data_IF_600907702358
#
_entry.id   IF_600907702358
#
_cell.length_a   1.000
_cell.length_b   1.000
_cell.length_c   1.000
_cell.angle_alpha   90.00
_cell.angle_beta   90.00
_cell.angle_gamma   90.00
#
_symmetry.space_group_name_H-M   'P 1'
#
loop_
_entity.id
_entity.type
_entity.pdbx_description
1 polymer ?
#
# COMPACT_ATOMS: atom_id res chain seq x y z
N UNK A 1 -65.01 25.59 -27.59
CA UNK A 1 -65.76 24.50 -26.96
C UNK A 1 -64.74 22.66 -27.17
N UNK A 2 -64.62 21.63 -25.63
CA UNK A 2 -64.07 20.33 -25.45
C UNK A 2 -62.25 20.75 -25.65
N UNK A 3 -61.89 21.25 -24.77
CA UNK A 3 -61.93 20.17 -23.87
C UNK A 3 -61.13 18.59 -23.97
N UNK A 4 -59.71 18.85 -23.98
CA UNK A 4 -58.72 17.28 -24.31
C UNK A 4 -57.92 17.65 -22.87
N UNK A 5 -58.85 17.48 -21.91
CA UNK A 5 -58.01 16.73 -20.47
C UNK A 5 -57.53 15.05 -21.07
N UNK A 6 -56.41 15.20 -21.39
CA UNK A 6 -56.05 13.79 -21.19
C UNK A 6 -54.78 13.63 -20.44
N UNK A 7 -53.99 13.54 -19.41
CA UNK A 7 -53.89 12.30 -18.47
C UNK A 7 -51.88 12.56 -18.12
N UNK A 8 -51.59 12.88 -17.81
CA UNK A 8 -50.33 12.52 -16.80
C UNK A 8 -50.69 11.33 -16.19
N UNK A 9 -49.77 10.45 -16.95
CA UNK A 9 -49.69 8.74 -16.03
C UNK A 9 -48.39 8.73 -16.97
N UNK A 10 -48.02 9.00 -15.73
CA UNK A 10 -47.02 7.81 -14.45
C UNK A 10 -46.18 6.83 -15.35
N UNK A 11 -45.13 7.03 -16.09
CA UNK A 11 -43.88 6.46 -16.27
C UNK A 11 -42.68 7.07 -15.70
N UNK A 12 -42.58 7.54 -14.64
CA UNK A 12 -41.50 8.06 -14.17
C UNK A 12 -41.39 6.27 -13.47
N UNK A 13 -40.37 5.71 -14.51
CA UNK A 13 -39.80 4.41 -13.93
C UNK A 13 -38.41 4.53 -13.35
N UNK A 14 -38.59 5.28 -12.05
CA UNK A 14 -37.36 5.55 -11.28
C UNK A 14 -37.04 3.96 -10.66
N UNK A 15 -36.53 3.76 -11.81
CA UNK A 15 -35.61 2.21 -11.65
C UNK A 15 -34.78 2.50 -9.89
N UNK A 16 -35.51 2.22 -8.48
CA UNK A 16 -34.99 2.22 -7.48
C UNK A 16 -34.20 0.63 -7.81
N UNK A 17 -33.10 1.37 -7.85
CA UNK A 17 -32.04 -0.33 -8.00
C UNK A 17 -32.07 -0.36 -6.80
N UNK A 18 -32.67 -1.21 -5.49
CA UNK A 18 -33.12 -1.72 -4.18
C UNK A 18 -31.56 -2.57 -4.42
N UNK A 19 -30.17 -1.86 -4.45
CA UNK A 19 -28.84 -2.87 -3.80
C UNK A 19 -29.21 -3.20 -3.01
N UNK A 20 -30.43 -4.06 -2.39
CA UNK A 20 -31.07 -4.14 -0.73
C UNK A 20 -29.85 -5.64 -1.41
N UNK A 21 -28.72 -6.00 -1.16
CA UNK A 21 -28.27 -7.32 -1.18
C UNK A 21 -28.58 -7.63 0.23
N UNK A 22 -29.27 -8.33 0.38
CA UNK A 22 -29.60 -9.09 1.80
C UNK A 22 -28.55 -9.54 2.07
N UNK A 23 -27.97 -8.92 3.17
CA UNK A 23 -26.62 -9.85 4.13
C UNK A 23 -27.75 -11.26 4.35
N UNK A 24 -28.11 -12.49 3.76
CA UNK A 24 -28.14 -13.69 4.21
C UNK A 24 -26.55 -13.76 5.18
N UNK A 25 -26.67 -13.79 6.02
CA UNK A 25 -25.26 -13.95 6.83
C UNK A 25 -25.38 -15.26 7.07
N UNK A 26 -23.93 -15.65 6.24
CA UNK A 26 -23.34 -17.49 5.91
C UNK A 26 -22.00 -17.02 5.67
N UNK A 27 -21.29 -18.17 6.27
CA UNK A 27 -20.67 -17.78 7.47
C UNK A 27 -19.09 -17.37 8.30
N UNK A 28 -18.87 -17.05 9.48
CA UNK A 28 -18.03 -16.32 9.69
C UNK A 28 -16.60 -17.05 9.35
N UNK A 29 -16.61 -17.63 9.02
CA UNK A 29 -15.23 -18.44 8.56
C UNK A 29 -14.07 -17.84 7.71
N UNK A 30 -15.05 -17.60 6.30
CA UNK A 30 -13.86 -16.85 5.50
C UNK A 30 -13.54 -16.04 5.82
N UNK A 31 -14.47 -14.85 6.38
CA UNK A 31 -13.19 -13.08 6.85
C UNK A 31 -12.97 -13.42 7.29
N UNK A 32 -12.85 -14.66 8.81
CA UNK A 32 -11.71 -14.93 9.74
C UNK A 32 -10.91 -15.22 9.40
N UNK A 33 -10.60 -15.98 8.46
CA UNK A 33 -9.17 -16.99 7.57
C UNK A 33 -8.76 -15.71 6.65
N UNK A 34 -9.63 -14.93 6.13
CA UNK A 34 -8.48 -13.76 5.27
C UNK A 34 -8.50 -12.88 6.47
N UNK A 35 -8.92 -12.56 7.35
CA UNK A 35 -8.68 -11.71 7.86
C UNK A 35 -6.90 -11.79 8.81
N UNK A 36 -6.98 -13.25 9.18
CA UNK A 36 -6.03 -13.68 9.48
C UNK A 36 -4.95 -13.60 8.87
N UNK A 37 -5.28 -14.21 7.97
CA UNK A 37 -3.80 -14.10 6.46
C UNK A 37 -3.40 -12.77 6.00
N UNK A 38 -4.29 -11.89 6.08
CA UNK A 38 -3.83 -10.44 6.07
C UNK A 38 -3.28 -9.88 7.32
N UNK A 39 -3.53 -10.13 8.34
CA UNK A 39 -2.79 -9.81 9.74
C UNK A 39 -1.66 -10.50 9.40
N UNK A 40 -1.46 -11.63 9.28
CA UNK A 40 0.23 -12.38 9.32
C UNK A 40 0.93 -11.40 8.15
N UNK A 41 0.68 -11.79 7.01
CA UNK A 41 1.42 -10.80 6.50
C UNK A 41 1.39 -9.80 6.20
N UNK A 42 0.73 -8.71 7.04
CA UNK A 42 1.20 -7.39 7.23
C UNK A 42 2.31 -7.38 8.45
N UNK A 43 2.29 -8.71 9.57
CA UNK A 43 3.54 -8.84 10.15
C UNK A 43 4.41 -9.05 9.50
N UNK A 44 4.35 -9.86 8.60
CA UNK A 44 5.91 -10.18 7.91
C UNK A 44 6.50 -8.86 7.04
N UNK A 45 5.53 -8.14 6.42
CA UNK A 45 6.29 -7.03 5.92
C UNK A 45 6.77 -5.77 7.37
N UNK A 46 6.17 -5.80 8.26
CA UNK A 46 6.40 -4.94 9.55
C UNK A 46 8.14 -5.58 9.94
N UNK A 47 8.30 -6.86 10.06
CA UNK A 47 9.59 -7.29 10.17
C UNK A 47 10.49 -7.52 9.43
N UNK A 48 10.22 -7.37 8.04
CA UNK A 48 11.43 -7.43 6.74
C UNK A 48 11.90 -5.73 6.87
N UNK A 49 10.36 -5.04 6.88
CA UNK A 49 10.42 -2.83 7.11
C UNK A 49 11.90 -3.21 8.35
N UNK A 50 11.95 -3.71 9.39
CA UNK A 50 12.53 -3.51 10.82
C UNK A 50 14.08 -3.87 10.53
N UNK A 51 14.38 -5.26 9.44
CA UNK A 51 15.48 -6.13 9.18
C UNK A 51 16.02 -5.09 7.94
N UNK A 52 15.62 -4.38 7.65
CA UNK A 52 15.96 -3.16 6.65
C UNK A 52 16.51 -1.95 7.15
N UNK A 53 15.51 -1.85 8.40
CA UNK A 53 16.29 -0.18 9.01
C UNK A 53 17.35 -0.69 10.36
N UNK A 54 17.25 -1.99 10.66
CA UNK A 54 18.89 -2.63 10.96
C UNK A 54 20.30 -2.81 10.26
N UNK A 55 19.84 -3.10 8.72
CA UNK A 55 21.09 -3.25 7.88
C UNK A 55 21.39 -1.76 8.09
N UNK A 56 20.63 -0.60 7.67
CA UNK A 56 20.38 0.64 6.99
C UNK A 56 21.73 1.15 8.12
N UNK A 57 20.84 0.71 9.78
CA UNK A 57 21.62 1.50 11.08
C UNK A 57 23.24 0.85 11.47
N UNK A 58 23.35 -0.15 10.27
CA UNK A 58 24.90 -0.50 10.70
C UNK A 58 25.54 0.57 9.67
N UNK A 59 25.14 1.36 8.54
CA UNK A 59 26.17 2.45 8.00
C UNK A 59 25.74 3.83 8.63
N UNK A 60 24.78 4.27 9.07
CA UNK A 60 24.40 5.49 9.31
C UNK A 60 23.79 5.72 10.72
N UNK A 61 23.53 6.80 11.18
CA UNK A 61 23.01 6.93 12.80
C UNK A 61 21.77 7.45 12.45
N UNK A 62 20.23 6.63 13.13
CA UNK A 62 19.45 7.46 12.32
C UNK A 62 18.93 7.90 13.70
N UNK A 63 17.98 8.63 13.78
CA UNK A 63 16.94 9.80 14.60
C UNK A 63 15.99 8.77 15.13
N UNK A 64 15.18 8.99 16.08
CA UNK A 64 13.93 8.08 16.21
C UNK A 64 12.71 8.62 14.84
N UNK A 65 12.71 9.75 14.39
CA UNK A 65 11.64 10.22 13.18
C UNK A 65 12.28 9.45 11.92
N UNK A 66 13.65 9.57 11.64
CA UNK A 66 14.21 9.06 10.22
C UNK A 66 13.95 7.19 10.43
N UNK A 67 13.96 6.70 11.84
CA UNK A 67 13.45 5.47 12.10
C UNK A 67 12.10 4.72 11.68
N UNK A 68 11.34 6.07 11.97
CA UNK A 68 9.78 5.47 11.77
C UNK A 68 9.46 5.85 10.72
N UNK A 69 9.96 6.63 9.79
CA UNK A 69 9.77 7.43 8.64
C UNK A 69 10.47 6.27 7.60
N UNK A 70 11.42 5.64 7.60
CA UNK A 70 11.57 4.85 6.99
C UNK A 70 10.75 2.99 6.75
N UNK A 71 11.34 3.23 8.47
CA UNK A 71 9.87 1.90 8.62
C UNK A 71 8.67 2.01 7.99
N UNK A 72 8.08 3.10 7.15
CA UNK A 72 6.55 3.07 6.99
C UNK A 72 7.14 3.02 5.08
N UNK A 73 8.34 3.67 4.82
CA UNK A 73 8.59 3.24 3.85
C UNK A 73 8.98 1.98 3.15
N UNK A 74 9.86 1.19 4.31
CA UNK A 74 10.10 -0.22 3.78
C UNK A 74 9.00 -1.12 3.91
N UNK A 75 7.70 -0.66 4.39
CA UNK A 75 6.71 -1.47 4.76
C UNK A 75 5.84 -1.41 3.72
N UNK A 76 5.84 0.11 3.00
CA UNK A 76 5.29 -0.11 1.83
C UNK A 76 5.79 -0.47 0.67
N UNK A 77 7.12 -0.74 0.53
CA UNK A 77 8.29 -1.59 -0.65
C UNK A 77 7.87 -2.66 -0.34
N UNK A 78 7.70 -3.61 0.57
CA UNK A 78 7.40 -5.18 1.31
C UNK A 78 5.95 -5.07 0.56
N UNK A 79 5.03 -4.53 0.86
CA UNK A 79 3.63 -4.66 0.31
C UNK A 79 3.33 -4.55 -0.90
N UNK A 80 3.97 -3.24 -2.04
CA UNK A 80 4.29 -3.39 -3.19
C UNK A 80 5.11 -4.57 -4.19
N UNK A 81 6.06 -4.80 -3.21
CA UNK A 81 6.63 -6.28 -3.97
C UNK A 81 5.72 -7.48 -3.93
N UNK A 82 4.95 -7.64 -2.73
CA UNK A 82 4.10 -8.84 -3.02
C UNK A 82 3.45 -8.56 -4.09
N UNK A 83 2.67 -7.50 -4.62
CA UNK A 83 1.77 -7.76 -5.65
C UNK A 83 1.96 -8.15 -7.06
N UNK A 84 3.33 -8.96 -7.03
CA UNK A 84 3.60 -9.47 -8.12
C UNK A 84 3.64 -8.18 -9.37
N UNK A 85 4.41 -7.37 -9.08
CA UNK A 85 4.16 -6.20 -10.66
C UNK A 85 5.08 -6.40 -11.02
N UNK A 86 4.79 -5.57 -12.72
CA UNK A 86 5.63 -6.05 -13.96
C UNK A 86 7.18 -5.47 -13.20
N UNK A 87 8.24 -5.83 -14.06
CA UNK A 87 9.45 -5.68 -14.34
C UNK A 87 9.39 -3.64 -14.18
N UNK A 88 8.70 -3.29 -15.09
CA UNK A 88 8.74 -2.08 -15.73
C UNK A 88 8.79 -1.23 -14.05
N UNK A 89 7.81 -1.71 -13.26
CA UNK A 89 6.91 -1.28 -12.13
C UNK A 89 7.52 -1.45 -10.84
N UNK A 90 9.01 -2.49 -11.08
CA UNK A 90 9.72 -3.01 -9.78
C UNK A 90 10.98 -1.84 -10.23
N UNK A 91 11.23 -1.51 -11.33
CA UNK A 91 12.06 -0.23 -11.27
C UNK A 91 11.79 1.22 -10.89
N UNK A 92 10.72 1.55 -11.49
CA UNK A 92 10.24 2.55 -10.88
C UNK A 92 9.52 2.66 -9.27
N UNK A 93 9.64 1.63 -8.66
CA UNK A 93 9.63 1.46 -7.47
C UNK A 93 11.15 1.94 -6.58
N UNK A 94 11.54 1.28 -7.47
CA UNK A 94 13.57 0.92 -6.44
C UNK A 94 14.16 2.43 -6.63
N UNK A 95 13.25 2.99 -7.97
CA UNK A 95 13.70 4.80 -7.91
C UNK A 95 13.31 5.73 -7.15
N UNK A 96 11.69 5.24 -7.14
CA UNK A 96 10.99 6.00 -5.59
C UNK A 96 11.38 5.86 -4.16
N UNK A 97 11.57 4.42 -4.12
CA UNK A 97 12.55 4.30 -2.66
C UNK A 97 13.50 5.11 -2.07
N UNK A 98 14.51 5.02 -3.42
CA UNK A 98 15.82 5.34 -3.21
C UNK A 98 15.59 7.08 -3.22
N UNK A 99 14.76 7.42 -3.93
CA UNK A 99 14.61 8.84 -3.56
C UNK A 99 14.14 9.31 -2.06
N UNK A 100 13.27 8.18 -1.65
CA UNK A 100 12.44 8.91 -0.37
C UNK A 100 13.48 8.66 0.60
N UNK A 101 14.82 7.95 0.25
CA UNK A 101 15.61 7.16 1.30
C UNK A 101 16.85 8.35 1.27
N UNK A 102 16.85 9.34 0.32
CA UNK A 102 17.97 10.62 0.44
C UNK A 102 17.11 11.57 0.81
N UNK A 103 15.41 11.90 0.56
CA UNK A 103 14.91 12.82 1.40
C UNK A 103 14.41 12.77 2.95
N UNK A 104 14.92 11.75 3.80
CA UNK A 104 14.58 11.18 4.74
C UNK A 104 15.93 11.39 5.13
N UNK A 105 17.02 10.91 4.99
CA UNK A 105 18.09 11.11 5.09
C UNK A 105 19.14 12.24 4.85
N UNK A 106 18.69 12.96 3.91
CA UNK A 106 19.31 14.25 3.88
C UNK A 106 20.59 14.24 3.27
N UNK A 107 21.09 14.57 2.07
CA UNK A 107 22.11 14.89 1.91
C UNK A 107 23.45 14.01 2.08
N UNK A 108 23.80 14.70 3.21
CA UNK A 108 24.93 13.80 3.99
C UNK A 108 25.09 12.47 4.86
N UNK A 109 23.67 12.05 5.00
CA UNK A 109 24.00 10.55 5.57
C UNK A 109 23.29 9.73 4.40
N UNK A 110 22.85 10.07 3.31
CA UNK A 110 22.67 9.28 2.10
C UNK A 110 23.63 9.13 1.30
N UNK A 111 24.61 10.24 0.91
CA UNK A 111 26.02 10.26 0.48
C UNK A 111 27.08 9.06 1.38
N UNK A 112 26.87 8.73 2.30
CA UNK A 112 27.80 7.60 2.91
C UNK A 112 26.90 6.10 2.53
N UNK A 113 26.02 6.43 2.01
CA UNK A 113 25.04 4.82 1.36
C UNK A 113 24.95 4.31 0.26
N UNK A 114 25.29 5.73 -0.87
CA UNK A 114 24.70 5.28 -2.13
C UNK A 114 25.21 4.71 -2.55
N UNK A 115 26.85 5.04 -2.16
CA UNK A 115 27.80 3.84 -3.24
C UNK A 115 27.52 3.03 -2.90
N UNK A 116 27.01 2.17 -1.42
CA UNK A 116 27.21 1.13 -1.24
C UNK A 116 25.82 0.34 -2.34
N UNK A 117 26.23 -0.16 -3.20
CA UNK A 117 25.35 -0.47 -4.42
C UNK A 117 24.76 -2.09 -3.65
N UNK A 118 25.32 -3.13 -2.88
CA UNK A 118 25.18 -4.12 -2.49
C UNK A 118 23.48 -3.57 -0.89
N UNK A 119 24.01 -2.72 -0.15
CA UNK A 119 23.21 -2.13 0.35
C UNK A 119 21.95 -1.32 -0.47
N UNK A 120 22.16 -0.23 -1.00
CA UNK A 120 21.12 0.20 -2.06
C UNK A 120 20.60 -1.07 -3.04
N UNK A 121 20.36 -2.22 -3.42
CA UNK A 121 19.38 -3.42 -3.64
C UNK A 121 18.95 -4.24 -2.69
N UNK A 122 19.54 -4.00 -1.63
CA UNK A 122 18.76 -4.38 0.14
C UNK A 122 17.27 -3.42 0.23
N UNK A 123 17.86 -2.11 0.00
CA UNK A 123 16.87 -1.10 0.52
C UNK A 123 15.82 -0.81 -0.68
N UNK A 124 16.19 -1.56 -1.79
CA UNK A 124 15.19 -0.22 -3.07
C UNK A 124 14.65 -1.58 -3.78
N UNK A 125 15.24 -2.90 -3.64
CA UNK A 125 15.02 -3.97 -4.71
C UNK A 125 14.18 -4.95 -3.59
N UNK A 126 13.28 -5.64 -4.54
CA UNK A 126 12.81 -7.50 -3.64
C UNK A 126 13.89 -8.47 -4.37
#
# INVERSE_FOLDING_TARGET
MKKIIAVFVIMLAFGVNANAQQKKATPSTQVAATNKANAEQKANFSEAALKDIATLSNYVKLTSQQEVALKSLFEYKHQIYAQNISEERKVILAENIKGKINSILGDDLFAKIEGNTQLMNVLTKQ
#
